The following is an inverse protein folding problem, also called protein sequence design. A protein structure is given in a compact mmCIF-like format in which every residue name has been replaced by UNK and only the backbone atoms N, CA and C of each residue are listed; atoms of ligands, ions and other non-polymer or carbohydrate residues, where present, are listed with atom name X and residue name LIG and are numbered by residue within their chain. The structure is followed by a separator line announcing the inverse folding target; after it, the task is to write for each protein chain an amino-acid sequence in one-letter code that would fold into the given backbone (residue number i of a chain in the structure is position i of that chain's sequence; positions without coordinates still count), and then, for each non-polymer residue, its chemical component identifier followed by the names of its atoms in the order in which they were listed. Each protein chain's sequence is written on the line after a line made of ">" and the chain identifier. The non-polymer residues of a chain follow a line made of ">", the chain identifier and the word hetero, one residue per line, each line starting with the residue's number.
data_IF_010807601444
#
_entry.id   IF_010807601444
#
_cell.length_a   1.000
_cell.length_b   1.000
_cell.length_c   1.000
_cell.angle_alpha   90.00
_cell.angle_beta   90.00
_cell.angle_gamma   90.00
#
_symmetry.space_group_name_H-M   'P 1'
#
loop_
_entity.id
_entity.type
_entity.pdbx_description
1 polymer ?
#
# COMPACT_ATOMS: atom_id res chain seq x y z
N UNK A 1 -19.35 3.50 17.83
CA UNK A 1 -18.93 4.76 17.56
C UNK A 1 -18.32 5.21 16.06
N UNK A 2 -19.36 5.62 15.05
CA UNK A 2 -18.28 6.56 13.73
C UNK A 2 -17.33 7.34 14.21
N UNK A 3 -16.26 7.35 14.22
CA UNK A 3 -15.09 8.21 14.12
C UNK A 3 -15.66 9.28 13.03
N UNK A 4 -15.31 11.03 13.38
CA UNK A 4 -15.83 11.54 12.66
C UNK A 4 -14.95 11.57 11.42
N UNK A 5 -15.61 12.13 9.92
CA UNK A 5 -15.44 12.05 9.08
C UNK A 5 -14.61 13.05 9.05
N UNK A 6 -13.46 12.94 9.18
CA UNK A 6 -12.27 13.96 9.08
C UNK A 6 -12.07 13.57 6.89
N UNK A 7 -12.57 14.58 6.59
CA UNK A 7 -12.61 14.88 5.14
C UNK A 7 -11.07 14.16 4.57
N UNK A 8 -11.63 13.17 4.32
CA UNK A 8 -10.27 11.99 3.84
C UNK A 8 -10.22 12.46 2.79
N UNK A 9 -9.39 13.07 1.88
CA UNK A 9 -9.37 13.53 0.39
C UNK A 9 -9.48 11.98 -0.39
N UNK A 10 -10.04 12.01 -0.92
CA UNK A 10 -10.19 11.01 -1.73
C UNK A 10 -9.15 11.07 -3.07
N UNK A 11 -8.09 9.95 -3.50
CA UNK A 11 -7.60 10.04 -4.25
C UNK A 11 -8.10 9.56 -5.83
N UNK A 12 -7.90 9.44 -7.23
CA UNK A 12 -8.69 8.93 -8.24
C UNK A 12 -7.04 7.84 -8.22
N UNK A 13 -6.96 7.11 -9.38
CA UNK A 13 -5.64 6.78 -10.19
C UNK A 13 -6.10 5.74 -10.98
N UNK A 14 -5.63 5.99 -12.07
CA UNK A 14 -5.93 5.29 -13.35
C UNK A 14 -4.95 4.25 -13.59
N UNK A 15 -5.16 2.80 -13.57
CA UNK A 15 -4.48 1.53 -13.43
C UNK A 15 -4.19 1.71 -15.03
N UNK A 16 -2.73 0.99 -15.45
CA UNK A 16 -2.75 0.96 -17.05
C UNK A 16 -3.45 -0.46 -17.59
N UNK A 17 -3.99 -1.05 -16.64
CA UNK A 17 -5.17 -2.19 -17.10
C UNK A 17 -6.79 -1.09 -17.58
N UNK A 18 -6.53 0.45 -17.69
CA UNK A 18 -7.55 1.31 -17.80
C UNK A 18 -9.12 1.41 -16.83
N UNK A 19 -8.72 0.57 -15.69
CA UNK A 19 -9.71 0.52 -14.62
C UNK A 19 -9.06 1.88 -13.97
N UNK A 20 -10.23 2.67 -13.32
CA UNK A 20 -10.16 4.15 -12.63
C UNK A 20 -10.47 3.52 -11.07
N UNK A 21 -9.57 3.63 -10.24
CA UNK A 21 -9.64 3.24 -8.68
C UNK A 21 -9.80 4.47 -7.55
N UNK A 22 -10.24 4.93 -6.85
CA UNK A 22 -10.76 5.69 -5.78
C UNK A 22 -10.00 5.16 -4.66
N UNK A 23 -9.09 5.69 -3.79
CA UNK A 23 -8.91 5.22 -2.49
C UNK A 23 -8.15 6.44 -1.81
N UNK A 24 -8.50 6.15 -0.18
CA UNK A 24 -7.46 7.08 0.69
C UNK A 24 -6.74 6.12 1.58
N UNK A 25 -6.05 7.06 2.33
CA UNK A 25 -5.37 6.48 3.97
C UNK A 25 -6.21 6.51 4.57
N UNK A 26 -6.24 5.55 5.16
CA UNK A 26 -6.83 5.13 6.36
C UNK A 26 -6.48 5.30 7.86
N UNK A 27 -5.45 4.16 8.14
CA UNK A 27 -4.72 4.52 8.92
C UNK A 27 -3.42 3.28 8.51
N UNK A 28 -2.57 3.78 10.03
CA UNK A 28 -1.05 2.82 9.80
C UNK A 28 -1.06 1.90 11.40
N UNK A 29 -0.99 0.90 11.50
CA UNK A 29 -0.55 0.14 12.55
C UNK A 29 0.20 -1.04 12.43
N UNK A 30 0.97 -1.02 13.71
CA UNK A 30 2.19 -1.96 13.68
C UNK A 30 1.62 -3.60 13.77
N UNK A 31 2.48 -4.05 13.09
CA UNK A 31 1.35 -5.58 12.67
C UNK A 31 3.05 -6.84 12.68
N UNK A 32 2.03 -7.66 13.15
CA UNK A 32 3.18 -8.79 12.88
C UNK A 32 2.46 -9.88 11.78
N UNK A 33 3.44 -10.34 10.51
CA UNK A 33 3.12 -11.58 9.78
C UNK A 33 4.01 -12.64 9.23
N UNK A 34 3.80 -13.64 9.84
CA UNK A 34 4.60 -14.76 9.39
C UNK A 34 6.05 -14.71 9.89
N UNK A 35 5.75 -14.35 11.26
CA UNK A 35 6.94 -14.01 12.33
C UNK A 35 7.71 -12.96 11.80
N UNK A 36 7.43 -12.20 10.90
CA UNK A 36 8.28 -10.96 10.32
C UNK A 36 7.30 -9.65 11.25
N UNK A 37 8.00 -8.44 11.70
CA UNK A 37 7.60 -7.27 12.45
C UNK A 37 7.43 -6.82 10.76
N UNK A 38 6.83 -6.13 11.42
CA UNK A 38 6.29 -4.67 10.12
C UNK A 38 5.44 -3.23 10.58
N UNK A 39 4.68 -2.64 9.36
CA UNK A 39 3.65 -1.77 9.41
C UNK A 39 2.09 -2.43 8.49
N UNK A 40 1.26 -2.22 8.81
CA UNK A 40 0.33 -3.01 7.82
C UNK A 40 -0.30 -1.16 7.64
N UNK A 41 -0.25 -0.81 6.46
CA UNK A 41 -1.15 0.67 5.79
C UNK A 41 -2.53 -0.32 5.49
N UNK A 42 -3.21 0.64 5.93
CA UNK A 42 -4.75 -0.02 5.24
C UNK A 42 -4.99 1.04 4.78
N UNK A 43 -5.55 1.25 3.53
CA UNK A 43 -5.98 1.55 2.27
C UNK A 43 -7.91 1.78 2.19
N UNK A 44 -8.83 2.76 1.98
CA UNK A 44 -9.66 2.10 1.64
C UNK A 44 -9.87 2.21 0.33
N UNK A 45 -10.59 1.38 -0.38
CA UNK A 45 -10.56 1.31 -2.09
C UNK A 45 -11.69 1.48 -2.83
N UNK A 46 -12.18 2.05 -3.57
CA UNK A 46 -13.19 1.94 -4.75
C UNK A 46 -12.91 1.76 -6.13
N UNK A 47 -13.37 0.65 -6.73
CA UNK A 47 -13.30 0.65 -8.23
C UNK A 47 -14.82 1.28 -8.53
N UNK A 48 -15.81 0.81 -8.29
CA UNK A 48 -17.18 1.28 -8.65
C UNK A 48 -17.76 2.74 -8.09
N UNK A 49 -17.07 3.35 -7.21
CA UNK A 49 -17.34 4.06 -6.45
C UNK A 49 -18.41 4.64 -5.30
N UNK A 50 -19.14 2.90 -5.46
CA UNK A 50 -19.97 2.61 -4.74
C UNK A 50 -19.49 1.82 -3.50
N UNK A 51 -18.73 0.70 -4.04
CA UNK A 51 -18.24 -0.39 -2.86
C UNK A 51 -17.12 0.16 -2.50
N UNK A 52 -16.49 0.48 -1.22
CA UNK A 52 -15.27 0.79 -0.44
C UNK A 52 -15.33 -0.70 0.41
N UNK A 53 -13.78 -0.96 0.53
CA UNK A 53 -13.20 -1.71 0.91
C UNK A 53 -11.49 -1.54 1.24
N UNK A 54 -11.19 -1.93 2.56
CA UNK A 54 -10.20 -1.88 2.91
C UNK A 54 -9.10 -3.12 2.31
N UNK A 55 -8.21 -2.43 1.78
CA UNK A 55 -6.74 -3.06 1.22
C UNK A 55 -5.56 -3.12 2.39
N UNK A 56 -4.85 -4.27 2.92
CA UNK A 56 -3.76 -3.97 3.67
C UNK A 56 -2.38 -4.12 3.00
N UNK A 57 -1.66 -3.03 3.06
CA UNK A 57 -0.12 -3.76 2.59
C UNK A 57 0.51 -3.78 4.00
N UNK A 58 1.41 -4.98 3.71
CA UNK A 58 2.13 -4.87 5.00
C UNK A 58 3.69 -5.10 4.53
N UNK A 59 4.57 -4.06 4.82
CA UNK A 59 5.34 -3.01 5.13
C UNK A 59 6.44 -3.99 6.33
N UNK A 60 7.67 -4.89 5.69
CA UNK A 60 8.25 -6.00 6.74
C UNK A 60 9.73 -4.64 6.95
N UNK A 61 9.40 -4.73 8.17
CA UNK A 61 10.62 -3.85 9.18
C UNK A 61 12.07 -4.31 8.36
N UNK A 62 12.25 -5.93 8.42
CA UNK A 62 13.64 -6.41 8.08
C UNK A 62 14.13 -5.69 6.59
N UNK A 63 12.88 -5.28 6.18
CA UNK A 63 13.11 -4.99 4.32
C UNK A 63 13.85 -3.66 4.23
N UNK A 64 13.20 -2.79 4.98
CA UNK A 64 13.36 -1.36 5.75
C UNK A 64 14.75 -1.17 6.02
N UNK A 65 15.32 -2.45 6.99
CA UNK A 65 16.37 -2.34 7.27
C UNK A 65 17.29 -2.64 6.83
N UNK A 66 17.63 -3.83 5.80
CA UNK A 66 18.36 -3.84 4.17
C UNK A 66 18.60 -2.40 3.74
N UNK A 67 17.11 -1.85 2.95
CA UNK A 67 17.57 -0.68 2.54
C UNK A 67 18.50 0.14 3.40
N UNK A 68 18.18 0.37 4.52
CA UNK A 68 19.06 1.38 5.46
C UNK A 68 20.08 0.96 5.22
N UNK A 69 20.95 -0.04 5.27
CA UNK A 69 22.24 -0.13 4.61
C UNK A 69 23.07 0.25 3.66
N UNK A 70 21.62 0.26 2.78
CA UNK A 70 22.25 0.42 0.82
C UNK A 70 22.34 1.97 1.29
N UNK A 71 21.07 2.48 1.47
CA UNK A 71 21.13 4.27 1.32
C UNK A 71 22.15 5.06 2.57
N UNK A 72 22.81 4.27 3.35
CA UNK A 72 23.15 4.83 4.59
C UNK A 72 22.31 5.31 5.42
N UNK A 73 21.51 5.78 5.26
CA UNK A 73 20.06 6.63 5.98
C UNK A 73 18.72 5.49 6.14
N UNK A 74 17.97 5.58 7.32
CA UNK A 74 16.74 4.59 7.35
C UNK A 74 15.32 5.24 6.56
N UNK A 75 15.16 4.50 6.00
CA UNK A 75 13.75 5.24 5.74
C UNK A 75 12.55 5.38 6.72
N UNK A 76 12.14 7.30 6.38
CA UNK A 76 11.34 7.76 7.30
C UNK A 76 10.62 6.92 6.81
N UNK A 77 9.19 7.57 7.88
CA UNK A 77 7.56 7.27 7.91
C UNK A 77 7.05 7.82 6.56
N UNK A 78 7.28 8.23 6.16
CA UNK A 78 6.84 9.22 4.76
C UNK A 78 7.41 8.69 3.76
N UNK A 79 8.61 8.00 3.71
CA UNK A 79 9.45 7.25 3.06
C UNK A 79 8.33 5.79 2.61
N UNK A 80 8.58 5.32 4.05
CA UNK A 80 7.53 4.10 4.02
C UNK A 80 6.20 4.03 3.16
N UNK A 81 5.45 5.20 3.61
CA UNK A 81 4.18 5.28 3.43
C UNK A 81 4.22 5.40 1.76
N UNK A 82 5.60 6.17 1.24
CA UNK A 82 5.55 5.81 -0.47
C UNK A 82 5.37 4.84 -1.26
N UNK A 83 6.21 3.95 -0.80
CA UNK A 83 6.32 2.50 -0.83
C UNK A 83 5.27 1.53 -0.66
N UNK A 84 4.62 1.69 0.83
CA UNK A 84 3.12 1.19 0.55
C UNK A 84 2.20 1.33 -0.32
N UNK A 85 2.34 2.95 -0.94
CA UNK A 85 1.25 3.75 -1.84
C UNK A 85 1.49 3.34 -3.30
N UNK A 86 3.15 3.02 -3.57
CA UNK A 86 3.81 2.50 -4.92
C UNK A 86 3.15 0.89 -5.27
N UNK A 87 3.54 0.19 -4.28
CA UNK A 87 2.67 -1.05 -4.12
C UNK A 87 1.08 -1.01 -4.01
N UNK A 88 0.58 -0.50 -3.98
CA UNK A 88 -0.87 -0.54 -4.33
C UNK A 88 -1.45 0.28 -5.59
N UNK A 89 0.06 0.85 -6.34
CA UNK A 89 -0.49 1.05 -7.56
C UNK A 89 -0.20 -0.14 -8.33
N UNK A 90 1.00 -0.66 -7.96
CA UNK A 90 1.24 -1.77 -8.68
C UNK A 90 0.16 -2.78 -8.94
N UNK A 91 -0.34 -3.03 -7.59
CA UNK A 91 -1.62 -3.99 -7.21
C UNK A 91 -2.39 -3.62 -8.14
N UNK A 92 -3.31 -2.38 -8.73
CA UNK A 92 -3.86 -2.29 -9.78
C UNK A 92 -3.53 -2.52 -10.76
N UNK A 93 -2.39 -2.09 -11.47
CA UNK A 93 -2.26 -2.40 -12.60
C UNK A 93 -1.49 -3.56 -13.18
N UNK A 94 -1.28 -4.49 -11.86
CA UNK A 94 -1.53 -5.92 -12.07
C UNK A 94 -2.33 -6.50 -12.14
N UNK A 95 -3.57 -6.28 -11.98
CA UNK A 95 -5.44 -6.81 -11.86
C UNK A 95 -5.68 -6.63 -13.35
N UNK A 96 -6.01 -7.66 -13.76
CA UNK A 96 -6.66 -7.47 -15.02
C UNK A 96 -8.10 -7.51 -15.60
N UNK A 97 -8.86 -7.14 -13.64
CA UNK A 97 -10.00 -7.57 -13.92
C UNK A 97 -10.41 -6.25 -12.78
N UNK A 98 -11.58 -5.50 -12.47
CA UNK A 98 -12.04 -4.54 -11.57
C UNK A 98 -11.92 -5.39 -9.74
N UNK A 99 -11.33 -4.42 -9.15
CA UNK A 99 -10.87 -5.13 -7.70
C UNK A 99 -11.76 -4.94 -7.31
N UNK A 100 -12.49 -6.15 -6.86
CA UNK A 100 -13.89 -6.41 -4.93
C UNK A 100 -13.19 -6.79 -4.00
N UNK A 101 -14.36 -6.44 -3.30
CA UNK A 101 -14.11 -6.55 -1.38
C UNK A 101 -13.38 -8.07 -1.57
N UNK A 102 -13.90 -8.97 -2.48
CA UNK A 102 -13.35 -10.23 -2.12
C UNK A 102 -12.42 -10.58 -2.59
N UNK A 103 -12.04 -10.15 -3.69
CA UNK A 103 -10.69 -10.23 -4.41
C UNK A 103 -9.86 -9.44 -3.67
N UNK A 104 -9.88 -8.07 -3.48
CA UNK A 104 -9.22 -7.56 -2.19
C UNK A 104 -8.63 -8.37 -0.93
N UNK A 105 -9.65 -8.93 -0.51
CA UNK A 105 -9.66 -10.16 0.82
C UNK A 105 -8.57 -11.14 0.20
N UNK A 106 -8.64 -11.03 -1.07
CA UNK A 106 -7.78 -12.36 -1.17
C UNK A 106 -6.22 -12.37 -1.86
N UNK A 107 -6.15 -10.73 -2.15
CA UNK A 107 -4.70 -10.73 -2.20
C UNK A 107 -4.04 -9.95 -1.26
N UNK A 108 -2.53 -11.05 -1.11
CA UNK A 108 -1.86 -10.37 -0.35
C UNK A 108 -0.53 -9.50 -0.41
N UNK A 109 -0.79 -8.38 -0.23
CA UNK A 109 -0.38 -6.67 -0.22
C UNK A 109 0.78 -6.90 0.32
N UNK A 110 2.33 -7.36 0.27
CA UNK A 110 3.68 -6.90 1.05
C UNK A 110 4.66 -5.91 0.04
N UNK A 111 5.10 -5.89 0.69
CA UNK A 111 6.59 -4.45 0.79
C UNK A 111 7.51 -5.39 1.51
N UNK A 112 8.31 -6.12 0.69
CA UNK A 112 9.50 -7.13 1.24
C UNK A 112 10.98 -6.80 0.43
N UNK A 113 11.76 -7.61 0.69
CA UNK A 113 12.80 -6.86 0.08
C UNK A 113 13.54 -6.95 -1.25
N UNK A 114 12.57 -8.25 -1.59
CA UNK A 114 12.85 -8.49 -3.39
C UNK A 114 11.69 -7.14 -4.15
N UNK A 115 10.56 -6.48 -3.62
CA UNK A 115 10.15 -5.17 -4.18
C UNK A 115 10.42 -3.84 -3.82
N UNK A 116 11.21 -4.14 -2.78
CA UNK A 116 11.45 -2.78 -2.30
C UNK A 116 12.49 -2.03 -3.24
N UNK A 117 13.12 -2.70 -3.72
CA UNK A 117 14.64 -1.97 -4.37
C UNK A 117 13.55 -0.89 -5.85
N UNK A 118 12.97 -1.99 -6.46
CA UNK A 118 12.13 -1.63 -7.57
C UNK A 118 11.66 -0.20 -6.85
N UNK A 119 10.52 0.31 -5.63
CA UNK A 119 10.04 1.19 -5.11
C UNK A 119 10.76 2.30 -5.45
N UNK A 120 11.75 1.88 -4.33
CA UNK A 120 13.11 2.87 -4.28
C UNK A 120 13.26 3.71 -5.27
N UNK A 121 13.61 2.91 -6.16
CA UNK A 121 14.54 3.40 -7.61
C UNK A 121 13.29 3.71 -8.30
N UNK A 122 11.94 3.93 -8.12
CA UNK A 122 10.93 5.02 -8.38
C UNK A 122 10.77 6.40 -7.59
N UNK A 123 11.33 5.86 -6.36
CA UNK A 123 11.22 7.57 -5.44
C UNK A 123 12.39 7.88 -5.68
N UNK A 124 13.68 7.91 -6.68
CA UNK A 124 14.94 8.24 -7.14
C UNK A 124 15.89 8.24 -5.97
N UNK A 125 15.74 7.59 -4.65
CA UNK A 125 16.37 6.88 -3.53
C UNK A 125 17.43 5.97 -3.30
#
# INVERSE_FOLDING_TARGET
>A
MARPDAARRVKSYSAASGFVYQYYFFEVLPARRTGKEGREYTYMVSADRRSVFPLKIFVEKDALGASTRRTRRGLTGTEEYAVAKLRLFQAFDELNAPLDAGGAASIDLRVDQANLDGFLQQLDL
#
